data_IF_964180445286
#
_entry.id   IF_964180445286
#
_cell.length_a   1.000
_cell.length_b   1.000
_cell.length_c   1.000
_cell.angle_alpha   90.00
_cell.angle_beta   90.00
_cell.angle_gamma   90.00
#
_symmetry.space_group_name_H-M   'P 1'
#
loop_
_entity.id
_entity.type
_entity.pdbx_description
1 polymer ?
#
# COMPACT_ATOMS: atom_id res chain seq x y z
N UNK A 1 20.66 -25.21 -30.23
CA UNK A 1 19.74 -24.72 -28.75
C UNK A 1 18.70 -25.43 -28.44
N UNK A 2 18.52 -26.34 -27.26
CA UNK A 2 17.68 -26.87 -26.88
C UNK A 2 16.68 -26.68 -26.06
N UNK A 3 15.34 -26.44 -26.32
CA UNK A 3 14.58 -25.77 -25.51
C UNK A 3 13.21 -26.91 -24.38
N UNK A 4 14.32 -27.89 -24.06
CA UNK A 4 13.47 -28.69 -23.77
C UNK A 4 13.98 -29.83 -22.31
N UNK A 5 14.49 -28.72 -21.91
CA UNK A 5 14.61 -29.20 -20.31
C UNK A 5 13.53 -28.69 -19.31
N UNK A 6 12.89 -29.60 -18.61
CA UNK A 6 11.70 -29.08 -17.73
C UNK A 6 12.67 -28.57 -16.49
N UNK A 7 12.56 -27.28 -16.51
CA UNK A 7 13.63 -27.00 -15.26
C UNK A 7 13.09 -27.08 -13.89
N UNK A 8 13.52 -28.04 -13.13
CA UNK A 8 12.58 -29.28 -12.23
C UNK A 8 12.33 -28.09 -11.10
N UNK A 9 11.15 -28.23 -10.64
CA UNK A 9 10.05 -27.09 -10.07
C UNK A 9 10.97 -26.67 -8.74
N UNK A 10 11.89 -27.43 -8.02
CA UNK A 10 13.25 -27.25 -7.06
C UNK A 10 13.47 -26.29 -7.41
N UNK A 11 14.50 -26.22 -8.43
CA UNK A 11 14.93 -24.89 -9.26
C UNK A 11 13.91 -23.31 -9.44
N UNK A 12 12.83 -23.14 -9.58
CA UNK A 12 11.81 -22.24 -9.47
C UNK A 12 11.65 -21.87 -7.46
N UNK A 13 11.75 -22.64 -6.64
CA UNK A 13 11.40 -23.20 -5.02
C UNK A 13 12.43 -22.58 -4.95
N UNK A 14 13.95 -22.48 -5.32
CA UNK A 14 15.46 -22.01 -4.64
C UNK A 14 15.35 -20.59 -5.28
N UNK A 15 15.13 -20.49 -7.07
CA UNK A 15 14.94 -18.93 -7.44
C UNK A 15 13.77 -18.12 -6.55
N UNK A 16 13.22 -18.53 -6.15
CA UNK A 16 11.63 -17.56 -5.19
C UNK A 16 12.34 -17.86 -3.78
N UNK A 17 13.09 -18.68 -3.35
CA UNK A 17 13.67 -18.87 -1.48
C UNK A 17 14.86 -17.69 -2.02
N UNK A 18 15.45 -17.75 -2.93
CA UNK A 18 16.52 -16.82 -3.18
C UNK A 18 16.18 -14.93 -3.17
N UNK A 19 14.97 -15.03 -4.21
CA UNK A 19 14.41 -13.48 -4.19
C UNK A 19 13.51 -13.48 -3.01
N UNK A 20 12.67 -14.42 -2.15
CA UNK A 20 12.73 -14.12 -0.86
C UNK A 20 13.61 -13.63 0.24
N UNK A 21 14.50 -14.31 0.32
CA UNK A 21 15.68 -13.89 0.78
C UNK A 21 16.31 -12.92 0.90
N UNK A 22 16.30 -12.12 -0.32
CA UNK A 22 17.08 -11.02 -0.74
C UNK A 22 15.85 -9.84 -0.11
N UNK A 23 14.63 -10.03 -0.47
CA UNK A 23 13.37 -9.96 -0.02
C UNK A 23 13.41 -9.40 1.28
N UNK A 24 14.20 -10.37 2.02
CA UNK A 24 14.56 -10.56 3.88
C UNK A 24 15.12 -9.77 3.81
N UNK A 25 16.50 -9.43 3.56
CA UNK A 25 17.65 -8.90 3.69
C UNK A 25 16.82 -7.71 3.56
N UNK A 26 16.44 -6.40 2.90
CA UNK A 26 16.04 -5.33 3.15
C UNK A 26 14.57 -5.17 4.51
N UNK A 27 14.59 -5.64 4.63
CA UNK A 27 13.75 -5.91 5.71
C UNK A 27 14.44 -5.74 6.96
N UNK A 28 16.15 -6.09 7.07
CA UNK A 28 16.99 -5.31 8.18
C UNK A 28 17.15 -4.29 7.85
N UNK A 29 16.82 -3.33 6.96
CA UNK A 29 17.76 -2.25 6.77
C UNK A 29 17.06 -1.04 6.86
N UNK A 30 15.55 -1.12 7.34
CA UNK A 30 14.64 -0.50 7.73
C UNK A 30 14.77 0.62 9.17
N UNK A 31 14.90 1.08 9.36
CA UNK A 31 15.48 2.17 10.87
C UNK A 31 14.14 1.93 11.45
N UNK A 32 12.91 1.95 11.21
CA UNK A 32 12.05 2.45 11.87
C UNK A 32 10.67 1.02 11.10
N UNK A 33 9.90 0.35 12.19
CA UNK A 33 9.29 -0.68 12.08
C UNK A 33 7.95 -0.84 12.97
N UNK A 34 6.86 -1.03 12.28
CA UNK A 34 5.56 -1.06 13.30
C UNK A 34 5.99 -2.69 13.79
N UNK A 35 5.56 -2.52 15.35
CA UNK A 35 5.69 -3.75 16.40
C UNK A 35 4.46 -4.09 16.82
N UNK A 36 3.37 -3.09 17.25
CA UNK A 36 2.19 -3.29 17.48
C UNK A 36 1.25 -2.18 17.08
N UNK A 37 -0.19 -2.34 16.84
CA UNK A 37 -0.98 -1.57 16.79
C UNK A 37 -2.37 -1.76 18.32
N UNK A 38 -2.28 -0.18 18.30
CA UNK A 38 -3.05 -0.43 19.90
C UNK A 38 -4.45 0.63 19.27
N UNK A 39 -5.50 0.64 19.97
CA UNK A 39 -6.49 1.56 19.95
C UNK A 39 -6.62 1.73 21.70
N UNK A 40 -6.77 2.95 21.66
CA UNK A 40 -6.84 4.00 22.64
C UNK A 40 -8.24 3.59 22.97
N UNK A 41 -8.44 3.05 24.20
CA UNK A 41 -10.22 2.82 24.76
C UNK A 41 -10.66 3.90 25.11
N UNK A 42 -10.17 5.53 25.25
CA UNK A 42 -10.40 6.16 25.57
C UNK A 42 -11.07 7.44 24.51
N UNK A 43 -10.37 7.75 23.64
CA UNK A 43 -10.44 8.05 22.25
C UNK A 43 -11.16 7.45 21.07
N UNK A 44 -11.05 6.46 21.16
CA UNK A 44 -10.79 5.19 20.38
C UNK A 44 -9.64 5.40 19.07
N UNK A 45 -8.70 6.03 19.18
CA UNK A 45 -7.59 6.67 18.46
C UNK A 45 -7.06 5.22 18.07
N UNK A 46 -6.46 4.97 17.02
CA UNK A 46 -5.27 4.03 16.49
C UNK A 46 -3.94 4.53 17.14
N UNK A 47 -2.95 3.86 17.80
CA UNK A 47 -1.60 4.36 17.59
C UNK A 47 -1.19 3.05 17.36
N UNK A 48 0.08 3.32 16.71
CA UNK A 48 1.48 2.67 15.64
C UNK A 48 2.36 2.78 16.41
N UNK A 49 2.78 1.68 17.60
CA UNK A 49 3.69 1.38 18.17
C UNK A 49 5.07 1.02 17.45
N UNK A 50 6.03 2.23 17.26
CA UNK A 50 6.93 2.17 16.24
C UNK A 50 8.26 1.66 17.28
N UNK A 51 8.99 0.45 16.70
CA UNK A 51 10.62 0.54 17.02
C UNK A 51 11.48 1.67 15.90
N UNK A 52 12.20 2.14 17.11
CA UNK A 52 13.35 2.84 16.03
C UNK A 52 14.18 2.35 16.95
N UNK A 53 15.17 1.51 15.53
CA UNK A 53 16.61 0.78 15.10
C UNK A 53 17.51 2.12 15.42
N UNK A 54 17.90 2.91 16.61
CA UNK A 54 19.03 3.80 16.43
C UNK A 54 20.38 3.82 17.45
N UNK A 55 20.63 4.50 17.80
CA UNK A 55 22.13 4.27 18.94
C UNK A 55 21.51 3.41 20.29
N UNK A 56 20.39 3.58 20.03
CA UNK A 56 19.58 2.53 21.41
C UNK A 56 17.83 2.33 20.75
N UNK A 57 17.60 1.13 20.71
CA UNK A 57 16.28 1.06 20.67
C UNK A 57 15.08 1.15 21.50
N UNK A 58 14.40 2.22 20.58
CA UNK A 58 12.99 2.47 21.50
C UNK A 58 11.92 2.34 20.88
N UNK A 59 10.95 1.99 21.52
CA UNK A 59 9.65 2.05 20.97
C UNK A 59 8.74 3.79 21.49
N UNK A 60 8.49 4.41 20.44
CA UNK A 60 7.28 5.42 20.10
C UNK A 60 6.01 5.25 19.44
N UNK A 61 5.32 5.47 20.40
CA UNK A 61 3.97 5.51 19.83
C UNK A 61 3.79 6.98 19.05
N UNK A 62 3.29 6.61 17.69
CA UNK A 62 2.85 7.45 16.76
C UNK A 62 1.77 7.22 16.24
N UNK A 63 0.82 8.39 15.76
CA UNK A 63 -0.32 8.49 15.38
C UNK A 63 -0.08 8.24 13.56
N UNK A 64 -0.84 7.09 13.04
CA UNK A 64 -0.68 7.19 11.92
C UNK A 64 -0.75 8.72 10.39
N UNK A 65 -1.93 9.27 10.92
CA UNK A 65 -1.69 10.65 10.37
C UNK A 65 -0.56 11.31 10.52
N UNK A 66 -0.07 11.63 11.76
CA UNK A 66 1.14 12.15 11.76
C UNK A 66 2.09 11.29 11.13
N UNK A 67 2.68 10.63 10.87
CA UNK A 67 3.38 9.54 10.25
C UNK A 67 3.11 9.99 8.77
N UNK A 68 1.89 10.05 8.17
CA UNK A 68 1.72 10.15 6.92
C UNK A 68 1.98 11.65 6.27
N UNK A 69 2.28 12.56 7.17
CA UNK A 69 2.62 14.58 7.01
C UNK A 69 3.98 14.41 6.98
N UNK A 70 4.98 13.20 7.29
CA UNK A 70 6.42 13.15 7.42
C UNK A 70 7.30 12.29 6.46
N UNK A 71 6.98 12.69 5.45
CA UNK A 71 7.97 12.00 4.04
C UNK A 71 9.57 11.90 4.84
N UNK A 72 9.59 12.49 5.48
CA UNK A 72 11.05 12.27 5.72
C UNK A 72 11.54 11.03 7.16
N UNK A 73 10.63 10.87 7.76
CA UNK A 73 9.69 9.80 8.39
C UNK A 73 9.46 8.23 8.03
N UNK A 74 8.35 8.54 7.22
CA UNK A 74 7.82 7.24 6.22
C UNK A 74 9.06 6.81 5.57
N UNK A 75 10.42 7.29 4.86
CA UNK A 75 11.43 6.86 4.21
C UNK A 75 11.88 6.11 5.14
N UNK A 76 11.50 6.03 6.35
CA UNK A 76 12.83 4.56 7.18
C UNK A 76 12.06 3.79 7.55
N UNK A 77 10.92 3.76 7.17
CA UNK A 77 9.93 2.16 7.30
C UNK A 77 10.23 1.25 5.93
N UNK A 78 9.76 0.23 6.08
CA UNK A 78 9.32 -0.94 4.76
C UNK A 78 8.47 -0.31 4.34
N UNK A 79 7.86 -0.35 2.80
CA UNK A 79 6.99 -0.14 2.28
C UNK A 79 5.52 -1.26 2.29
N UNK A 80 6.14 -2.07 3.04
CA UNK A 80 4.88 -2.62 3.98
C UNK A 80 4.59 -1.87 5.08
N UNK A 81 5.24 -1.58 5.79
CA UNK A 81 4.70 -0.82 6.90
C UNK A 81 3.86 1.02 6.56
N UNK A 82 4.70 1.38 5.31
CA UNK A 82 4.08 2.11 5.20
C UNK A 82 2.80 2.30 4.45
N UNK A 83 2.43 1.31 3.60
CA UNK A 83 0.67 0.82 3.69
C UNK A 83 -0.03 0.42 4.65
N UNK A 84 0.44 -0.38 5.93
CA UNK A 84 0.15 -0.32 7.29
C UNK A 84 -0.69 1.29 7.32
N UNK A 85 0.58 2.09 7.71
CA UNK A 85 0.56 3.98 8.20
C UNK A 85 -0.87 4.48 7.30
N UNK A 86 -0.43 4.39 6.55
CA UNK A 86 -1.77 5.02 4.82
C UNK A 86 -2.85 5.04 5.15
N UNK A 87 -2.86 2.92 5.25
CA UNK A 87 -3.84 2.54 5.49
C UNK A 87 -4.87 2.78 6.60
N UNK A 88 -4.35 3.25 7.93
CA UNK A 88 -4.81 3.54 9.37
C UNK A 88 -4.80 5.03 9.01
N UNK A 89 -4.36 5.75 8.67
CA UNK A 89 -4.64 7.21 8.81
C UNK A 89 -5.62 7.64 7.89
N UNK A 90 -5.85 6.73 6.63
CA UNK A 90 -7.27 7.08 5.95
C UNK A 90 -8.36 6.34 6.48
N UNK A 91 -8.84 5.56 7.53
CA UNK A 91 -9.68 5.08 8.28
C UNK A 91 -10.49 5.84 9.29
N UNK A 92 -9.04 6.91 10.14
CA UNK A 92 -9.83 7.91 10.38
C UNK A 92 -11.22 8.67 9.29
N UNK A 93 -10.50 9.30 8.28
CA UNK A 93 -11.48 10.17 7.56
C UNK A 93 -12.35 9.45 7.05
N UNK A 94 -12.73 7.87 6.94
CA UNK A 94 -13.67 6.98 7.19
C UNK A 94 -14.19 6.79 7.97
N UNK A 95 -14.51 7.73 8.95
CA UNK A 95 -16.05 7.91 9.50
C UNK A 95 -17.07 8.05 8.85
N UNK A 96 -17.61 7.15 8.45
CA UNK A 96 -19.21 7.06 7.78
C UNK A 96 -20.16 7.95 8.57
N UNK A 97 -20.11 9.33 7.62
CA UNK A 97 -21.16 10.10 7.80
C UNK A 97 -21.83 9.82 7.63
N UNK A 98 -22.57 10.25 9.28
CA UNK A 98 -24.17 9.60 9.44
C UNK A 98 -25.21 9.12 8.55
N UNK A 99 -25.27 9.53 7.56
CA UNK A 99 -25.87 9.95 6.34
C UNK A 99 -25.79 8.87 5.02
N UNK A 100 -24.62 8.29 4.98
CA UNK A 100 -24.30 7.57 4.12
C UNK A 100 -23.41 6.05 4.61
N UNK A 101 -24.86 5.16 5.21
CA UNK A 101 -24.79 3.58 5.44
C UNK A 101 -24.47 3.07 4.36
N UNK A 102 -24.73 3.49 2.91
CA UNK A 102 -23.91 2.79 1.77
C UNK A 102 -23.01 3.38 0.94
N UNK A 103 -22.49 2.95 -0.13
CA UNK A 103 -21.27 3.30 -0.39
C UNK A 103 -21.89 3.67 -1.90
N UNK A 104 -21.33 4.79 -2.37
CA UNK A 104 -22.21 5.84 -3.29
C UNK A 104 -21.30 5.03 -4.52
N UNK A 105 -20.16 4.15 -4.42
CA UNK A 105 -19.40 3.62 -5.75
C UNK A 105 -18.92 1.93 -5.74
N UNK A 106 -19.16 1.34 -6.52
CA UNK A 106 -18.79 -0.41 -6.28
C UNK A 106 -17.65 -0.40 -7.72
N UNK A 107 -16.77 -0.98 -7.09
CA UNK A 107 -15.48 -1.17 -8.51
C UNK A 107 -16.07 -2.69 -9.11
N UNK A 108 -16.46 -2.85 -10.29
CA UNK A 108 -17.11 -3.83 -10.83
C UNK A 108 -16.16 -4.79 -11.94
N UNK A 109 -15.41 -4.21 -12.00
CA UNK A 109 -13.71 -4.26 -13.04
C UNK A 109 -12.75 -3.93 -13.01
N UNK A 110 -11.92 -4.90 -13.28
CA UNK A 110 -10.40 -4.14 -13.68
C UNK A 110 -9.90 -4.36 -15.03
N UNK A 111 -9.45 -3.41 -15.64
CA UNK A 111 -8.64 -3.66 -16.68
C UNK A 111 -7.01 -3.61 -16.77
N UNK A 112 -6.06 -4.29 -17.32
CA UNK A 112 -4.67 -3.59 -17.10
C UNK A 112 -4.43 -2.78 -18.40
N UNK A 113 -4.17 -1.88 -18.19
CA UNK A 113 -3.54 -1.00 -19.75
C UNK A 113 -2.53 -0.07 -19.32
N UNK A 114 -1.22 -0.24 -20.51
CA UNK A 114 0.45 0.60 -20.22
C UNK A 114 0.86 0.20 -19.04
N UNK A 115 0.75 -1.45 -18.19
CA UNK A 115 1.34 -0.89 -17.16
C UNK A 115 0.84 -0.60 -15.91
N UNK A 116 -0.63 -0.10 -15.93
CA UNK A 116 -1.23 0.47 -15.00
C UNK A 116 -2.86 0.16 -15.00
N UNK A 117 -3.56 -0.81 -13.55
CA UNK A 117 -4.98 -1.14 -13.35
C UNK A 117 -5.55 0.12 -13.75
N UNK A 118 -6.39 -0.07 -14.15
CA UNK A 118 -8.08 0.65 -14.63
C UNK A 118 -8.85 0.51 -13.53
N UNK A 119 -9.32 1.08 -12.78
CA UNK A 119 -10.58 0.11 -12.09
C UNK A 119 -12.05 0.67 -12.43
N UNK A 120 -12.94 0.03 -13.06
CA UNK A 120 -14.19 0.51 -14.13
C UNK A 120 -15.04 0.70 -12.97
N UNK A 121 -15.58 1.78 -12.70
CA UNK A 121 -16.62 2.06 -11.20
C UNK A 121 -17.78 2.12 -11.67
N UNK A 122 -18.53 1.93 -10.79
CA UNK A 122 -19.89 2.16 -11.00
C UNK A 122 -20.45 3.41 -9.94
N UNK A 123 -21.70 4.44 -10.50
CA UNK A 123 -21.90 4.41 -9.12
C UNK A 123 -23.32 3.90 -8.88
N UNK A 124 -23.94 3.23 -7.76
CA UNK A 124 -24.87 3.02 -7.30
C UNK A 124 -26.33 3.86 -7.51
N UNK A 125 -26.92 3.08 -7.74
CA UNK A 125 -28.32 3.96 -8.59
C UNK A 125 -28.18 4.64 -9.46
N UNK A 126 -27.23 4.86 -10.26
CA UNK A 126 -27.38 5.88 -11.51
C UNK A 126 -26.85 5.05 -12.41
N UNK A 127 -27.65 4.83 -13.86
CA UNK A 127 -26.82 4.43 -14.97
C UNK A 127 -25.34 5.34 -15.31
N UNK A 128 -24.11 4.28 -15.63
CA UNK A 128 -22.60 5.11 -15.96
C UNK A 128 -21.57 4.66 -15.32
N UNK A 129 -21.17 4.42 -15.93
CA UNK A 129 -19.69 3.42 -15.65
C UNK A 129 -18.08 4.65 -15.76
N UNK A 130 -17.50 4.78 -15.48
CA UNK A 130 -16.44 5.59 -15.61
C UNK A 130 -14.92 5.13 -15.26
N UNK A 131 -14.11 5.07 -15.42
CA UNK A 131 -12.56 4.39 -15.73
C UNK A 131 -11.77 6.01 -15.09
N UNK A 132 -10.70 4.80 -14.16
CA UNK A 132 -9.75 5.52 -13.51
C UNK A 132 -8.73 4.38 -13.07
N UNK A 133 -7.89 5.24 -13.04
CA UNK A 133 -6.38 4.34 -12.67
C UNK A 133 -6.65 4.33 -11.29
N UNK A 134 -5.61 2.96 -10.21
CA UNK A 134 -5.29 3.21 -9.16
C UNK A 134 -5.02 4.53 -8.47
N UNK A 135 -3.98 4.85 -8.90
CA UNK A 135 -3.05 6.40 -8.63
C UNK A 135 -4.17 7.41 -8.76
N UNK A 136 -4.98 7.36 -9.79
CA UNK A 136 -6.20 8.50 -9.64
C UNK A 136 -7.41 8.26 -8.60
N UNK A 137 -7.77 7.28 -8.63
CA UNK A 137 -8.34 7.42 -7.09
C UNK A 137 -7.85 7.41 -6.40
N UNK A 138 -6.13 7.14 -6.23
CA UNK A 138 -5.75 7.13 -4.87
C UNK A 138 -5.64 8.07 -3.95
N UNK A 139 -5.37 9.35 -5.28
CA UNK A 139 -4.99 10.90 -5.03
C UNK A 139 -6.72 11.55 -4.90
N UNK A 140 -7.56 11.10 -5.47
CA UNK A 140 -9.32 11.15 -4.74
C UNK A 140 -9.77 10.89 -3.64
N UNK A 141 -9.20 11.99 -2.54
CA UNK A 141 -10.13 11.21 -0.93
C UNK A 141 -11.61 11.25 -1.03
N UNK A 142 -11.89 12.47 -1.94
CA UNK A 142 -13.61 12.09 -1.29
C UNK A 142 -14.23 11.52 -2.70
N UNK A 143 -13.75 10.89 -3.65
CA UNK A 143 -13.78 9.42 -4.53
C UNK A 143 -13.73 8.02 -3.67
N UNK A 144 -12.77 8.30 -2.97
CA UNK A 144 -12.50 7.19 -1.72
C UNK A 144 -13.01 6.96 -0.83
N UNK A 145 -13.46 8.06 0.02
CA UNK A 145 -14.47 8.18 1.12
C UNK A 145 -15.25 7.54 0.79
N UNK A 146 -16.10 7.07 -0.34
CA UNK A 146 -17.52 6.35 -1.18
C UNK A 146 -17.22 5.29 -1.18
N UNK A 147 -16.33 4.59 -1.31
CA UNK A 147 -16.32 3.64 -1.85
C UNK A 147 -16.73 2.30 -0.45
N UNK A 148 -16.91 1.00 -1.00
CA UNK A 148 -16.52 0.08 0.28
C UNK A 148 -15.48 -0.01 1.33
N UNK A 149 -14.96 -0.98 2.20
CA UNK A 149 -13.73 -1.15 2.90
C UNK A 149 -13.21 -1.55 1.88
N UNK A 150 -13.76 -2.87 1.43
CA UNK A 150 -13.13 -4.06 0.08
C UNK A 150 -12.53 -3.48 -0.66
N UNK A 151 -13.46 -2.23 -1.45
CA UNK A 151 -12.89 -1.97 -2.83
C UNK A 151 -11.86 -0.55 -2.27
N UNK A 152 -11.48 -0.05 -1.50
CA UNK A 152 -10.88 0.53 -0.84
C UNK A 152 -9.34 0.34 -0.81
N UNK A 153 -9.40 -0.59 -0.10
CA UNK A 153 -8.47 -1.99 0.44
C UNK A 153 -7.78 -2.07 -0.83
N UNK A 154 -8.40 -2.52 -1.41
CA UNK A 154 -8.32 -2.91 -3.20
C UNK A 154 -7.23 -1.94 -4.07
N UNK A 155 -8.12 -0.41 -4.12
CA UNK A 155 -7.68 0.51 -4.85
C UNK A 155 -6.18 1.06 -3.86
N UNK A 156 -5.94 1.56 -2.87
CA UNK A 156 -4.83 1.51 -2.54
C UNK A 156 -4.03 0.59 -2.39
N UNK A 157 -4.03 -0.77 -1.88
CA UNK A 157 -3.48 -1.95 -2.13
C UNK A 157 -2.19 -1.79 -3.53
N UNK A 158 -3.08 -1.70 -4.92
CA UNK A 158 -3.45 -1.45 -6.48
C UNK A 158 -1.90 -0.04 -6.30
N UNK A 159 -2.83 0.82 -5.91
CA UNK A 159 -1.82 2.43 -6.01
C UNK A 159 -0.32 2.26 -5.75
N UNK A 160 -0.29 1.57 -4.64
CA UNK A 160 1.01 1.31 -3.73
C UNK A 160 2.30 0.33 -4.34
N UNK A 161 1.71 -0.57 -4.89
CA UNK A 161 2.57 -1.23 -5.82
C UNK A 161 2.76 -0.88 -7.06
N UNK A 162 1.57 -0.28 -7.80
CA UNK A 162 2.28 0.08 -8.97
C UNK A 162 3.37 1.17 -8.45
N UNK A 163 3.12 2.34 -8.08
CA UNK A 163 4.36 3.08 -7.20
C UNK A 163 5.54 2.54 -7.39
N UNK A 164 5.43 1.42 -6.15
CA UNK A 164 6.32 0.43 -5.71
C UNK A 164 7.66 0.24 -7.33
N UNK A 165 6.53 -0.11 -8.07
CA UNK A 165 6.97 -0.58 -9.80
C UNK A 165 8.13 0.59 -9.69
N UNK A 166 7.17 1.45 -10.03
CA UNK A 166 7.77 3.12 -10.69
C UNK A 166 8.79 3.14 -9.88
N UNK A 167 9.00 3.50 -8.63
CA UNK A 167 10.01 3.52 -8.18
C UNK A 167 11.75 2.73 -8.19
N UNK A 168 11.20 1.54 -8.64
CA UNK A 168 12.18 0.39 -8.88
C UNK A 168 12.63 0.88 -10.30
N UNK A 169 11.71 0.85 -11.25
CA UNK A 169 12.43 1.29 -12.51
C UNK A 169 13.44 2.24 -12.95
N UNK A 170 12.45 3.68 -11.88
CA UNK A 170 13.97 4.79 -12.10
C UNK A 170 14.79 4.81 -11.02
N UNK A 171 15.14 3.97 -10.12
CA UNK A 171 16.17 3.37 -9.75
C UNK A 171 17.44 2.83 -10.58
N UNK A 172 17.02 1.80 -11.34
CA UNK A 172 17.88 1.06 -11.41
C UNK A 172 18.31 1.48 -13.05
N UNK A 173 17.12 2.95 -13.77
CA UNK A 173 17.52 3.73 -14.90
C UNK A 173 18.81 4.76 -14.42
N UNK A 174 18.85 5.60 -13.07
CA UNK A 174 19.69 6.00 -12.56
C UNK A 174 20.71 5.49 -12.35
N UNK A 175 20.72 4.29 -12.00
CA UNK A 175 22.51 3.32 -11.92
C UNK A 175 22.61 3.02 -13.13
N UNK A 176 22.00 3.06 -14.17
CA UNK A 176 23.06 2.76 -15.00
C UNK A 176 22.68 3.78 -16.00
N UNK A 177 22.79 5.16 -15.60
CA UNK A 177 23.38 6.55 -15.91
C UNK A 177 24.57 6.71 -15.13
N UNK A 178 25.15 6.57 -14.03
CA UNK A 178 25.76 7.27 -13.38
C UNK A 178 27.04 5.95 -13.79
#
# INVERSE_FOLDING_TARGET
MDWNTPKKVTEWIGALAIKYGDVLKDYKNYRCKIIKIETNHVSNEVILLVLINGFKKQIIPFLPEDLVMDDSMLSQFSSHDVRAITFFALQKTHTPHPRLSTPFYSIVGQDFINGKTIFIIKKLNVFGEFRKSAHELYCDKELLSQFSYDDLKNVISTAVQEQYFEDIQSLEENVLRS
#
